data_IF_270730014647
#
_entry.id   IF_270730014647
#
_cell.length_a   1.000
_cell.length_b   1.000
_cell.length_c   1.000
_cell.angle_alpha   90.00
_cell.angle_beta   90.00
_cell.angle_gamma   90.00
#
_symmetry.space_group_name_H-M   'P 1'
#
loop_
_entity.id
_entity.type
_entity.pdbx_description
1 polymer ?
#
# COMPACT_ATOMS: atom_id res chain seq x y z
N UNK A 1 -2.60 7.66 2.30
CA UNK A 1 -3.91 8.19 1.14
C UNK A 1 -4.55 7.25 1.30
N UNK A 2 -6.15 7.34 1.05
CA UNK A 2 -7.28 6.74 0.85
C UNK A 2 -7.36 7.32 -0.40
N UNK A 3 -7.47 6.48 -1.71
CA UNK A 3 -7.47 7.16 -3.17
C UNK A 3 -8.70 6.49 -3.81
N UNK A 4 -9.72 6.82 -4.14
CA UNK A 4 -10.86 5.85 -5.25
C UNK A 4 -10.00 6.10 -6.65
N UNK A 5 -8.86 6.96 -6.99
CA UNK A 5 -8.55 6.96 -8.30
C UNK A 5 -7.39 5.76 -8.13
N UNK A 6 -7.11 5.08 -7.40
CA UNK A 6 -6.18 3.54 -7.11
C UNK A 6 -6.69 2.24 -6.87
N UNK A 7 -6.74 1.41 -7.96
CA UNK A 7 -7.56 0.35 -8.35
C UNK A 7 -6.67 -0.23 -6.57
N UNK A 8 -5.60 -0.22 -6.50
CA UNK A 8 -4.64 -1.53 -5.79
C UNK A 8 -3.94 -0.51 -4.32
N UNK A 9 -3.96 -1.14 -3.34
CA UNK A 9 -3.21 -0.92 -2.00
C UNK A 9 -1.80 -0.53 -2.66
N UNK A 10 -0.97 0.39 -1.82
CA UNK A 10 0.60 0.86 -2.11
C UNK A 10 1.27 1.01 -1.49
N UNK A 11 1.76 0.39 -1.33
CA UNK A 11 3.20 0.73 -0.50
C UNK A 11 5.01 1.32 -1.05
N UNK A 12 5.59 2.14 -0.95
CA UNK A 12 6.89 2.72 -1.05
C UNK A 12 7.72 1.31 -0.42
N UNK A 13 8.69 0.95 -1.20
CA UNK A 13 9.35 0.09 -0.90
C UNK A 13 10.68 0.17 0.85
N UNK A 14 10.51 1.36 0.88
CA UNK A 14 11.23 1.64 2.62
C UNK A 14 10.00 1.19 3.84
N UNK A 15 8.72 1.31 2.84
CA UNK A 15 7.41 0.87 3.76
C UNK A 15 7.53 -0.50 4.57
N UNK A 16 7.15 -1.37 2.62
CA UNK A 16 7.60 -2.81 2.97
C UNK A 16 8.62 -3.27 3.67
N UNK A 17 9.78 -2.76 4.07
CA UNK A 17 11.08 -3.43 4.51
C UNK A 17 10.64 -2.87 5.68
N UNK A 18 9.94 -2.42 5.95
CA UNK A 18 9.40 -2.22 7.71
C UNK A 18 8.55 -2.90 8.03
N UNK A 19 7.49 -2.96 7.39
CA UNK A 19 6.53 -3.85 7.91
C UNK A 19 6.92 -5.37 7.46
N UNK A 20 7.85 -5.82 6.49
CA UNK A 20 8.64 -7.13 6.66
C UNK A 20 9.66 -7.19 8.11
N UNK A 21 10.32 -6.34 8.74
CA UNK A 21 11.00 -6.43 9.89
C UNK A 21 9.67 -6.67 11.37
N UNK A 22 8.69 -5.67 11.13
CA UNK A 22 7.65 -5.41 12.07
C UNK A 22 6.99 -7.17 12.16
N UNK A 23 6.62 -7.26 11.35
CA UNK A 23 5.52 -8.22 10.86
C UNK A 23 5.83 -10.11 10.28
N UNK A 24 7.10 -9.99 10.32
CA UNK A 24 8.06 -11.35 9.18
C UNK A 24 7.32 -11.46 7.94
N UNK A 25 6.32 -10.73 7.16
CA UNK A 25 5.50 -10.68 6.08
C UNK A 25 6.57 -10.24 4.80
N UNK A 26 6.75 -11.43 4.35
CA UNK A 26 7.59 -10.97 2.97
C UNK A 26 6.62 -10.25 1.69
N UNK A 27 7.85 -9.25 1.00
CA UNK A 27 7.71 -9.19 -0.17
C UNK A 27 7.65 -10.36 -1.46
N UNK A 28 6.38 -10.85 -1.93
CA UNK A 28 6.83 -11.68 -3.23
C UNK A 28 6.91 -11.31 -4.11
N UNK A 29 8.20 -11.04 -4.57
CA UNK A 29 8.88 -10.74 -5.69
C UNK A 29 8.39 -11.66 -6.91
N UNK A 30 7.75 -12.59 -6.95
CA UNK A 30 7.09 -13.48 -8.14
C UNK A 30 5.32 -12.84 -8.65
N UNK A 31 4.95 -12.00 -7.43
CA UNK A 31 3.78 -11.47 -7.95
C UNK A 31 3.45 -10.13 -8.19
N UNK A 32 3.77 -9.77 -9.63
CA UNK A 32 4.22 -8.31 -9.71
C UNK A 32 3.24 -7.59 -10.47
N UNK A 33 2.05 -6.64 -10.18
CA UNK A 33 1.38 -5.86 -11.03
C UNK A 33 1.34 -5.27 -11.71
N UNK A 34 1.37 -4.28 -12.68
CA UNK A 34 1.08 -3.52 -13.26
C UNK A 34 0.23 -2.47 -12.78
N UNK A 35 0.65 -0.99 -12.29
CA UNK A 35 -0.20 -0.57 -11.47
C UNK A 35 -0.44 0.81 -12.59
N UNK A 36 -2.07 0.96 -12.71
CA UNK A 36 -2.63 1.94 -13.12
C UNK A 36 -3.10 2.90 -12.56
N UNK A 37 -2.79 4.57 -12.20
CA UNK A 37 -3.24 5.34 -11.88
C UNK A 37 -2.05 5.77 -10.67
N UNK A 38 -0.88 6.03 -10.70
CA UNK A 38 0.14 6.69 -10.64
C UNK A 38 0.79 7.08 -11.65
N UNK A 39 0.96 8.14 -11.92
CA UNK A 39 1.17 9.45 -12.78
C UNK A 39 2.54 8.62 -13.89
N UNK A 40 3.12 7.74 -13.28
CA UNK A 40 3.52 6.68 -14.54
C UNK A 40 3.31 5.56 -13.95
N UNK A 41 2.99 4.78 -15.27
CA UNK A 41 2.82 3.04 -15.35
C UNK A 41 3.90 2.77 -14.66
N UNK A 42 4.08 2.31 -13.38
CA UNK A 42 5.09 1.46 -12.58
C UNK A 42 4.71 0.52 -12.96
N UNK A 43 5.92 -0.52 -12.71
CA UNK A 43 5.88 -2.07 -12.44
C UNK A 43 6.48 -2.40 -11.06
N UNK A 44 4.97 -2.99 -10.24
CA UNK A 44 5.55 -2.68 -8.79
C UNK A 44 7.07 -3.99 -8.71
N UNK A 45 7.64 -4.01 -7.92
CA UNK A 45 8.71 -4.52 -7.30
C UNK A 45 8.07 -5.99 -6.87
N UNK A 46 6.72 -6.37 -5.91
CA UNK A 46 6.18 -7.34 -5.58
C UNK A 46 5.04 -7.26 -5.01
N UNK A 47 4.64 -8.08 -4.14
CA UNK A 47 3.35 -8.02 -3.51
C UNK A 47 3.55 -8.41 -2.24
N UNK A 48 2.58 -7.64 -1.57
CA UNK A 48 2.69 -7.79 0.34
C UNK A 48 1.31 -8.25 0.51
N UNK A 49 0.86 -9.89 0.99
CA UNK A 49 -0.02 -10.46 0.97
C UNK A 49 -0.71 -9.94 2.73
N UNK A 50 -1.85 -9.93 3.09
CA UNK A 50 -2.48 -10.45 4.35
C UNK A 50 -2.31 -9.36 5.37
N UNK A 51 -1.64 -7.96 4.76
CA UNK A 51 -1.56 -7.19 5.72
C UNK A 51 -2.62 -5.89 6.37
N UNK A 52 -2.11 -6.62 7.65
CA UNK A 52 -4.03 -5.66 8.68
C UNK A 52 -3.27 -4.04 8.73
N UNK A 53 -4.49 -3.14 8.34
CA UNK A 53 -4.47 -1.91 8.59
C UNK A 53 -5.59 -1.59 9.83
N UNK A 54 -4.90 -1.16 10.39
CA UNK A 54 -5.99 -0.55 11.64
C UNK A 54 -5.70 0.91 11.13
N UNK A 55 -7.22 1.11 11.07
CA UNK A 55 -7.31 3.01 11.16
C UNK A 55 -8.28 2.71 12.74
N UNK A 56 -8.25 4.16 13.28
CA UNK A 56 -8.91 4.58 14.14
C UNK A 56 -9.31 5.75 14.71
N UNK A 57 -10.47 6.49 15.20
CA UNK A 57 -10.46 7.70 16.01
C UNK A 57 -10.87 7.46 17.49
N UNK A 58 -10.23 7.75 18.23
CA UNK A 58 -11.12 7.95 19.69
C UNK A 58 -11.05 6.46 19.66
N UNK A 59 -11.96 5.66 20.56
CA UNK A 59 -12.37 4.53 20.83
C UNK A 59 -12.59 3.16 19.32
N UNK A 60 -13.43 4.17 18.71
CA UNK A 60 -13.64 3.82 17.23
C UNK A 60 -12.55 3.03 16.25
N UNK A 61 -12.06 1.70 16.22
CA UNK A 61 -10.80 0.98 15.07
C UNK A 61 -11.79 -0.02 14.66
N UNK A 62 -10.91 0.25 13.32
CA UNK A 62 -11.55 -1.03 12.49
C UNK A 62 -10.18 -1.57 11.65
N UNK A 63 -10.09 -2.55 11.96
CA UNK A 63 -9.02 -3.70 10.54
C UNK A 63 -9.15 -4.33 10.10
N UNK A 64 -8.25 -4.32 8.75
CA UNK A 64 -8.76 -4.46 7.54
C UNK A 64 -7.68 -4.99 6.76
N UNK A 65 -7.76 -6.24 6.31
CA UNK A 65 -6.66 -6.60 5.92
C UNK A 65 -6.82 -6.78 4.22
N UNK A 66 -5.81 -6.22 3.83
CA UNK A 66 -5.42 -6.05 2.10
C UNK A 66 -4.05 -6.57 1.76
N UNK A 67 -4.08 -6.35 0.37
CA UNK A 67 -2.95 -6.54 -0.37
C UNK A 67 -2.57 -5.74 -1.00
N UNK A 68 -0.64 -5.51 -0.63
CA UNK A 68 -0.11 -4.29 -1.19
C UNK A 68 0.68 -4.40 -2.05
N UNK A 69 0.85 -3.81 -3.49
CA UNK A 69 1.48 -3.66 -4.29
C UNK A 69 2.97 -3.12 -3.87
N UNK A 70 4.30 -3.13 -4.01
CA UNK A 70 5.33 -2.57 -3.38
C UNK A 70 6.06 -1.63 -4.52
N UNK A 71 6.25 -0.45 -4.14
CA UNK A 71 6.89 0.55 -5.39
C UNK A 71 8.06 1.13 -4.86
N UNK A 72 9.31 1.40 -5.58
CA UNK A 72 10.25 2.58 -5.84
C UNK A 72 9.60 3.24 -4.63
N UNK A 73 10.69 3.67 -3.65
CA UNK A 73 9.95 4.90 -3.06
C UNK A 73 10.78 6.45 -3.86
N UNK A 74 10.29 7.40 -4.06
CA UNK A 74 10.55 8.50 -4.68
C UNK A 74 11.21 8.92 -3.47
N UNK A 75 12.21 10.27 -4.11
CA UNK A 75 13.43 10.41 -3.42
C UNK A 75 13.70 11.87 -3.25
N UNK A 76 13.68 12.72 -2.08
CA UNK A 76 13.35 14.33 -1.58
C UNK A 76 14.47 14.88 -2.58
N UNK A 77 14.56 15.97 -2.69
CA UNK A 77 16.09 16.67 -2.99
C UNK A 77 17.26 16.67 -2.66
N UNK A 78 17.00 16.51 -1.43
CA UNK A 78 18.17 15.84 -0.69
C UNK A 78 18.58 14.42 -0.48
N UNK A 79 17.64 13.36 -1.41
CA UNK A 79 18.42 11.42 -1.47
C UNK A 79 17.34 10.97 -0.73
N UNK A 80 16.48 11.49 0.20
CA UNK A 80 15.85 10.95 1.47
C UNK A 80 14.68 10.46 0.47
N UNK A 81 14.17 9.24 0.80
CA UNK A 81 13.16 8.15 0.83
C UNK A 81 11.59 9.07 1.13
N UNK A 82 10.78 9.34 0.22
CA UNK A 82 9.27 9.53 0.68
C UNK A 82 8.40 8.45 0.72
N UNK A 83 8.24 8.38 1.89
CA UNK A 83 7.29 7.21 2.48
C UNK A 83 6.04 7.45 2.05
N UNK A 84 4.93 6.51 1.29
CA UNK A 84 4.03 6.25 0.44
C UNK A 84 3.14 5.18 0.78
N UNK A 85 1.89 5.57 1.97
CA UNK A 85 0.99 4.81 1.85
C UNK A 85 -0.34 5.06 1.33
N UNK A 86 -0.68 4.15 -0.10
CA UNK A 86 -1.75 4.21 -0.73
C UNK A 86 -3.04 2.86 -0.17
N UNK A 87 -4.53 3.42 0.31
CA UNK A 87 -5.66 2.49 0.38
C UNK A 87 -6.31 2.84 -0.73
N UNK A 88 -5.76 1.37 -1.84
CA UNK A 88 -7.02 1.43 -3.05
C UNK A 88 -8.35 1.08 -2.87
N UNK A 89 -8.95 1.07 -3.88
CA UNK A 89 -10.39 0.67 -3.96
C UNK A 89 -10.76 -0.71 -3.39
N UNK A 90 -9.80 -1.48 -3.17
CA UNK A 90 -9.78 -2.79 -3.15
C UNK A 90 -9.95 -2.90 -1.74
N UNK A 91 -9.32 -2.07 -0.67
CA UNK A 91 -9.13 -1.86 0.69
C UNK A 91 -10.74 -1.19 1.18
N UNK A 92 -10.71 -0.35 0.39
CA UNK A 92 -12.17 0.58 0.35
C UNK A 92 -13.48 -0.20 0.41
N UNK A 93 -13.57 -0.79 -0.62
CA UNK A 93 -14.54 -1.87 -0.85
C UNK A 93 -14.74 -3.00 0.47
N UNK A 94 -13.36 -2.95 1.17
CA UNK A 94 -13.36 -4.28 2.03
C UNK A 94 -13.57 -3.85 3.55
N UNK A 95 -13.64 -2.16 3.74
CA UNK A 95 -13.65 -1.34 4.56
C UNK A 95 -15.41 -0.91 4.72
N UNK A 96 -15.72 -1.74 3.43
CA UNK A 96 -17.62 -1.48 3.30
C UNK A 96 -17.84 -0.15 2.60
N UNK A 97 -16.60 0.57 2.17
CA UNK A 97 -17.07 1.72 1.73
C UNK A 97 -17.82 1.57 0.07
N UNK A 98 -18.13 2.88 -0.35
CA UNK A 98 -18.58 2.53 -1.90
C UNK A 98 -17.84 3.62 -2.64
N UNK A 99 -16.95 3.47 -3.02
CA UNK A 99 -15.54 4.25 -3.75
C UNK A 99 -16.49 4.71 -5.16
N UNK A 100 -16.51 6.43 -5.31
CA UNK A 100 -16.94 6.91 -6.48
C UNK A 100 -15.97 6.46 -7.67
#
# INVERSE_FOLDING_TARGET
MIDTGSDSSIFSDNIAELVEELLGIKINRKKIHTLNGVASKSLSIGTMEDIPITIGSGENTATITDEFSVVPAEQDQNGNAKSLIILGTQWQYRAGWEPL
#
